data_IF_358277673023
#
_entry.id   IF_358277673023
#
_cell.length_a   1.000
_cell.length_b   1.000
_cell.length_c   1.000
_cell.angle_alpha   90.00
_cell.angle_beta   90.00
_cell.angle_gamma   90.00
#
_symmetry.space_group_name_H-M   'P 1'
#
loop_
_entity.id
_entity.type
_entity.pdbx_description
1 polymer ?
#
# COMPACT_ATOMS: atom_id res chain seq x y z
N UNK A 1 -8.82 16.38 -22.98
CA UNK A 1 -9.04 15.61 -22.00
C UNK A 1 -8.33 14.17 -22.38
N UNK A 2 -6.96 14.01 -22.18
CA UNK A 2 -6.30 12.56 -22.27
C UNK A 2 -7.11 11.51 -22.03
N UNK A 3 -7.03 10.41 -23.10
CA UNK A 3 -7.92 9.44 -22.75
C UNK A 3 -7.55 8.64 -22.04
N UNK A 4 -8.34 7.48 -21.03
CA UNK A 4 -8.14 6.90 -20.01
C UNK A 4 -7.14 6.15 -20.62
N UNK A 5 -5.83 5.19 -19.79
CA UNK A 5 -5.11 4.29 -20.55
C UNK A 5 -5.49 3.35 -20.66
N UNK A 6 -5.21 2.71 -22.02
CA UNK A 6 -5.94 1.33 -22.58
C UNK A 6 -5.10 0.38 -21.45
N UNK A 7 -5.43 -0.35 -20.46
CA UNK A 7 -4.61 -2.20 -19.86
C UNK A 7 -4.85 -3.06 -20.88
N UNK A 8 -4.02 -3.77 -20.77
CA UNK A 8 -3.71 -5.06 -21.90
C UNK A 8 -4.16 -5.46 -20.69
N UNK A 9 -4.62 -6.77 -20.97
CA UNK A 9 -5.01 -7.93 -20.27
C UNK A 9 -3.73 -9.02 -20.31
N UNK A 10 -3.06 -9.18 -19.66
CA UNK A 10 -1.64 -9.88 -19.96
C UNK A 10 -1.86 -11.38 -19.30
N UNK A 11 -1.54 -12.56 -19.83
CA UNK A 11 -2.32 -14.34 -19.49
C UNK A 11 -1.21 -14.33 -18.47
N UNK A 12 -1.77 -15.26 -17.48
CA UNK A 12 -0.80 -15.50 -16.15
C UNK A 12 -0.15 -14.50 -15.68
N UNK A 13 -1.00 -13.73 -15.09
CA UNK A 13 -0.51 -12.62 -14.87
C UNK A 13 0.42 -12.10 -13.21
N UNK A 14 -0.14 -13.09 -12.56
CA UNK A 14 0.86 -13.76 -11.40
C UNK A 14 1.92 -14.32 -11.02
N UNK A 15 3.03 -12.87 -11.71
CA UNK A 15 4.31 -13.51 -11.53
C UNK A 15 5.09 -12.72 -11.17
N UNK A 16 6.08 -12.65 -9.85
CA UNK A 16 6.86 -11.86 -9.33
C UNK A 16 8.42 -12.50 -9.95
N UNK A 17 8.98 -11.69 -10.37
CA UNK A 17 10.64 -12.04 -10.96
C UNK A 17 11.28 -11.20 -10.05
N UNK A 18 12.38 -11.32 -8.74
CA UNK A 18 13.13 -10.85 -8.10
C UNK A 18 14.48 -11.15 -8.68
N UNK A 19 15.18 -10.25 -9.12
CA UNK A 19 16.73 -10.53 -9.12
C UNK A 19 17.75 -9.40 -8.50
N UNK A 20 18.70 -10.04 -8.19
CA UNK A 20 19.74 -9.42 -7.84
C UNK A 20 20.81 -8.91 -8.45
N UNK A 21 21.90 -8.38 -8.12
CA UNK A 21 22.40 -7.49 -8.96
C UNK A 21 23.78 -8.27 -10.30
N UNK A 22 23.44 -9.74 -9.45
CA UNK A 22 24.10 -10.35 -10.39
C UNK A 22 23.21 -10.72 -11.78
N UNK A 23 21.77 -10.42 -12.02
CA UNK A 23 20.95 -10.60 -13.32
C UNK A 23 20.11 -10.11 -13.85
N UNK A 24 21.16 -8.22 -13.57
CA UNK A 24 20.70 -7.64 -14.49
C UNK A 24 21.67 -6.41 -14.35
N UNK A 25 21.11 -5.50 -15.42
CA UNK A 25 22.36 -4.32 -15.72
C UNK A 25 21.25 -3.40 -16.46
N UNK A 26 22.01 -2.02 -15.70
CA UNK A 26 20.59 -0.77 -15.95
C UNK A 26 21.68 0.30 -17.02
N UNK A 27 21.93 0.50 -18.53
CA UNK A 27 22.49 1.11 -19.08
C UNK A 27 22.09 2.38 -19.99
N UNK A 28 22.43 3.38 -19.75
CA UNK A 28 21.85 4.68 -20.47
C UNK A 28 21.19 4.43 -22.04
N UNK A 29 20.13 4.56 -22.39
CA UNK A 29 19.71 4.67 -23.62
C UNK A 29 20.08 5.40 -24.27
N UNK A 30 19.61 5.16 -25.77
CA UNK A 30 20.01 6.65 -26.88
C UNK A 30 19.31 8.24 -26.70
N UNK A 31 18.73 8.05 -25.51
CA UNK A 31 17.64 9.59 -25.21
C UNK A 31 18.41 9.82 -23.90
N UNK A 32 18.37 11.39 -23.51
CA UNK A 32 18.67 11.62 -22.13
C UNK A 32 17.97 11.25 -21.16
N UNK A 33 18.04 10.73 -20.04
CA UNK A 33 17.36 10.44 -19.08
C UNK A 33 16.82 9.56 -19.46
N UNK A 34 16.59 8.53 -20.36
CA UNK A 34 16.30 7.04 -20.42
C UNK A 34 16.89 5.89 -20.49
N UNK A 35 16.84 5.12 -20.15
CA UNK A 35 17.69 3.83 -19.74
C UNK A 35 16.94 2.23 -19.89
N UNK A 36 17.82 1.98 -20.04
CA UNK A 36 17.50 -0.01 -20.46
C UNK A 36 17.95 -0.55 -18.93
N UNK A 37 16.62 -1.55 -18.99
CA UNK A 37 17.01 -2.30 -17.83
C UNK A 37 17.03 -3.31 -18.35
N UNK A 38 18.16 -4.18 -18.35
CA UNK A 38 18.52 -5.79 -18.88
C UNK A 38 18.21 -7.29 -18.03
N UNK A 39 17.27 -8.06 -18.26
CA UNK A 39 17.66 -9.25 -17.49
C UNK A 39 18.17 -10.22 -17.77
N UNK A 40 18.51 -10.99 -16.86
CA UNK A 40 19.54 -12.44 -17.20
C UNK A 40 21.07 -11.94 -17.12
N UNK A 41 21.49 -13.00 -17.57
CA UNK A 41 22.91 -12.81 -17.55
C UNK A 41 23.65 -13.48 -19.18
N UNK A 42 24.96 -13.14 -19.08
CA UNK A 42 25.30 -13.09 -20.78
C UNK A 42 25.29 -14.28 -21.52
N UNK A 43 24.80 -15.36 -20.19
CA UNK A 43 24.81 -17.10 -21.13
C UNK A 43 23.02 -17.02 -20.64
N UNK A 44 22.58 -16.88 -20.57
CA UNK A 44 20.61 -16.81 -20.16
C UNK A 44 20.39 -15.26 -20.39
N UNK A 45 20.20 -14.62 -21.63
CA UNK A 45 19.83 -13.43 -21.60
C UNK A 45 18.24 -13.70 -21.67
N UNK A 46 17.67 -12.25 -20.65
CA UNK A 46 16.67 -12.44 -20.44
C UNK A 46 15.57 -10.75 -21.34
N UNK A 47 15.06 -10.37 -21.26
CA UNK A 47 13.97 -9.36 -21.70
C UNK A 47 14.73 -7.70 -21.49
N UNK A 48 14.38 -6.88 -21.76
CA UNK A 48 14.61 -5.34 -21.96
C UNK A 48 13.55 -4.95 -21.39
N UNK A 49 13.32 -4.16 -20.24
CA UNK A 49 12.34 -2.88 -19.99
C UNK A 49 13.06 -1.59 -20.23
N UNK A 50 12.48 -0.30 -21.53
CA UNK A 50 12.84 0.81 -21.31
C UNK A 50 12.24 1.42 -20.47
N UNK A 51 12.86 2.75 -19.36
CA UNK A 51 12.45 3.85 -18.71
C UNK A 51 13.25 4.72 -18.45
N UNK A 52 11.95 6.06 -17.91
CA UNK A 52 12.92 7.46 -18.08
C UNK A 52 12.96 7.53 -16.31
N UNK A 53 14.05 7.69 -16.11
CA UNK A 53 14.38 8.22 -15.06
C UNK A 53 13.99 9.53 -14.87
N UNK A 54 13.29 9.85 -13.84
CA UNK A 54 12.89 11.50 -13.39
C UNK A 54 13.48 12.07 -12.44
N UNK A 55 14.40 11.08 -11.78
CA UNK A 55 15.52 12.08 -10.69
C UNK A 55 16.97 11.05 -10.85
N UNK A 56 18.09 11.42 -10.37
CA UNK A 56 19.45 10.90 -10.54
C UNK A 56 19.20 9.70 -9.65
N UNK A 57 20.05 8.14 -9.75
CA UNK A 57 19.97 7.28 -9.00
C UNK A 57 21.20 6.50 -8.84
N UNK A 58 21.29 5.82 -8.04
CA UNK A 58 22.61 5.43 -7.96
C UNK A 58 21.97 3.56 -8.84
N UNK A 59 23.04 2.51 -8.78
CA UNK A 59 22.88 1.03 -9.37
C UNK A 59 21.69 0.09 -7.80
N UNK A 60 20.76 0.01 -8.30
CA UNK A 60 19.89 -0.61 -7.32
C UNK A 60 20.36 -1.99 -6.52
N UNK A 61 20.37 -2.67 -5.44
CA UNK A 61 20.81 -3.53 -5.04
C UNK A 61 19.77 -5.26 -5.76
N UNK A 62 18.66 -4.51 -6.03
CA UNK A 62 17.55 -5.80 -6.43
C UNK A 62 16.42 -4.63 -7.47
N UNK A 63 16.00 -5.64 -7.64
CA UNK A 63 14.99 -5.46 -8.86
C UNK A 63 13.94 -6.35 -8.89
N UNK A 64 12.56 -5.64 -8.65
CA UNK A 64 11.54 -6.48 -8.24
C UNK A 64 10.77 -6.12 -9.52
N UNK A 65 10.14 -7.46 -10.57
CA UNK A 65 9.51 -7.15 -11.58
C UNK A 65 7.92 -8.13 -11.09
N UNK A 66 7.18 -7.34 -11.46
CA UNK A 66 5.48 -7.75 -10.86
C UNK A 66 4.65 -7.17 -11.81
N UNK A 67 4.18 -8.95 -12.67
CA UNK A 67 3.01 -8.25 -13.84
C UNK A 67 1.89 -8.76 -12.64
N UNK A 68 0.66 -7.72 -13.02
CA UNK A 68 -0.26 -8.03 -12.66
C UNK A 68 -1.37 -8.09 -13.64
N UNK A 69 -2.30 -8.01 -13.12
CA UNK A 69 -4.04 -8.18 -14.57
C UNK A 69 -3.88 -7.32 -15.44
N UNK A 70 -3.42 -6.06 -14.98
CA UNK A 70 -3.46 -4.50 -15.22
C UNK A 70 -2.39 -3.78 -16.03
N UNK A 71 -1.26 -3.96 -15.01
CA UNK A 71 0.36 -3.74 -16.05
C UNK A 71 1.06 -4.54 -14.80
N UNK A 72 2.19 -4.43 -15.88
CA UNK A 72 3.96 -4.63 -15.78
C UNK A 72 4.83 -3.19 -14.66
N UNK A 73 4.56 -4.04 -13.31
CA UNK A 73 5.79 -3.04 -12.53
C UNK A 73 7.14 -3.17 -12.25
N UNK A 74 8.19 -2.20 -12.85
CA UNK A 74 9.45 -2.20 -12.17
C UNK A 74 9.51 -1.94 -10.61
N UNK A 75 9.98 -2.18 -9.58
CA UNK A 75 10.59 -1.73 -8.98
C UNK A 75 11.68 -2.20 -8.42
N UNK A 76 12.69 -1.00 -7.67
CA UNK A 76 13.99 -0.81 -7.82
C UNK A 76 14.10 -1.03 -6.16
N UNK A 77 14.93 -1.70 -5.44
CA UNK A 77 15.48 -1.60 -4.68
C UNK A 77 16.71 -1.40 -3.91
N UNK A 78 17.14 -0.23 -3.13
CA UNK A 78 18.34 0.57 -3.22
C UNK A 78 18.58 0.24 -1.95
N UNK A 79 19.95 0.19 -1.91
CA UNK A 79 21.14 -0.10 -0.24
C UNK A 79 20.68 1.21 0.06
N UNK A 80 20.44 1.50 1.61
CA UNK A 80 20.07 2.68 2.37
C UNK A 80 21.93 2.82 2.61
N UNK A 81 22.33 3.57 1.67
CA UNK A 81 23.90 3.73 1.95
C UNK A 81 23.53 5.12 2.59
N UNK A 82 22.48 5.78 3.18
CA UNK A 82 22.62 7.12 4.29
C UNK A 82 22.57 6.31 5.79
N UNK A 83 24.07 5.68 5.81
CA UNK A 83 24.65 6.08 7.53
C UNK A 83 23.75 7.65 7.66
N UNK A 84 22.59 7.63 8.76
CA UNK A 84 22.07 8.39 9.88
C UNK A 84 21.43 9.68 8.49
N UNK A 85 20.35 9.84 8.68
CA UNK A 85 19.14 10.92 8.31
C UNK A 85 18.19 11.06 9.21
N UNK A 86 18.48 10.39 10.22
CA UNK A 86 17.87 10.52 12.15
C UNK A 86 18.82 11.64 12.67
N UNK A 87 18.73 12.81 12.90
CA UNK A 87 19.27 13.90 13.69
C UNK A 87 19.72 13.05 14.81
N UNK A 88 18.99 12.23 15.45
CA UNK A 88 18.57 12.20 17.20
C UNK A 88 18.47 10.35 16.79
N UNK A 89 19.09 9.35 17.92
CA UNK A 89 18.85 8.52 18.30
C UNK A 89 17.50 8.49 19.43
N UNK A 90 16.69 7.28 19.84
CA UNK A 90 15.81 7.39 20.40
C UNK A 90 16.08 7.76 22.14
N UNK A 91 17.09 7.42 22.24
CA UNK A 91 17.76 8.11 23.69
C UNK A 91 17.90 9.35 23.73
N UNK A 92 18.50 9.94 22.34
CA UNK A 92 18.75 12.01 22.43
C UNK A 92 17.53 12.06 22.09
N UNK A 93 16.75 11.79 21.74
CA UNK A 93 15.29 12.20 21.10
C UNK A 93 14.37 12.18 22.80
N UNK A 94 14.81 11.41 23.53
CA UNK A 94 13.83 11.48 25.29
C UNK A 94 14.66 12.03 25.89
N UNK A 95 15.94 12.38 25.83
CA UNK A 95 16.78 13.67 26.82
C UNK A 95 16.44 14.93 26.09
N UNK A 96 16.41 14.98 24.88
CA UNK A 96 16.07 16.02 24.24
C UNK A 96 14.21 16.68 24.99
N UNK A 97 13.70 15.54 25.13
CA UNK A 97 12.59 16.35 25.35
C UNK A 97 11.86 16.15 26.76
N UNK A 98 13.02 15.51 27.72
CA UNK A 98 12.82 15.46 28.77
C UNK A 98 12.97 16.96 29.46
N UNK A 99 13.65 17.95 28.95
CA UNK A 99 14.05 19.27 29.30
C UNK A 99 12.41 20.31 29.40
N UNK A 100 11.58 19.48 28.01
CA UNK A 100 10.44 20.45 27.90
C UNK A 100 9.38 20.35 29.40
N UNK A 101 8.91 21.38 29.64
CA UNK A 101 7.42 21.33 30.81
C UNK A 101 6.26 20.68 30.03
N UNK A 102 5.37 20.19 30.62
CA UNK A 102 4.57 19.71 30.10
C UNK A 102 3.51 20.19 29.59
N UNK A 103 3.57 21.54 29.53
CA UNK A 103 2.48 22.44 28.51
C UNK A 103 3.55 22.35 27.50
N UNK A 104 4.51 22.55 27.02
CA UNK A 104 5.63 22.17 25.71
C UNK A 104 5.20 21.15 24.96
N UNK A 105 4.94 19.81 26.22
CA UNK A 105 5.11 18.48 25.47
C UNK A 105 3.90 18.40 24.84
N UNK A 106 2.84 19.04 25.12
CA UNK A 106 2.00 19.10 24.92
C UNK A 106 1.32 19.96 23.56
N UNK A 107 1.75 21.31 23.20
CA UNK A 107 1.83 21.97 22.26
C UNK A 107 2.73 21.00 20.94
N UNK A 108 3.67 20.60 21.54
CA UNK A 108 4.35 19.99 20.41
C UNK A 108 4.04 18.42 20.53
N UNK A 109 3.31 17.64 21.04
CA UNK A 109 2.89 16.70 20.90
C UNK A 109 1.57 16.13 19.83
N UNK A 110 1.26 15.25 19.23
CA UNK A 110 -0.04 15.02 18.56
C UNK A 110 -0.76 13.62 18.95
N UNK A 111 -1.58 13.24 19.29
CA UNK A 111 -2.38 12.15 19.92
C UNK A 111 -2.68 11.89 18.75
N UNK A 112 -2.54 10.11 18.09
CA UNK A 112 -3.46 9.36 17.14
C UNK A 112 -4.09 8.49 17.63
N UNK A 113 -5.77 8.83 17.54
CA UNK A 113 -6.56 7.86 18.11
C UNK A 113 -6.98 6.97 16.13
N UNK A 114 -6.69 5.69 16.51
CA UNK A 114 -6.64 4.85 15.19
C UNK A 114 -8.17 3.65 15.52
N UNK A 115 -9.09 3.93 14.22
CA UNK A 115 -10.16 3.48 14.29
C UNK A 115 -10.82 2.78 13.10
N UNK A 116 -12.25 1.96 12.72
CA UNK A 116 -12.48 1.32 11.51
C UNK A 116 -13.14 1.87 10.90
N UNK A 117 -14.24 2.96 11.84
CA UNK A 117 -14.96 3.79 10.91
C UNK A 117 -14.56 5.71 11.26
N UNK A 118 -13.74 5.75 12.31
CA UNK A 118 -12.98 7.27 11.95
C UNK A 118 -11.90 6.50 11.55
N UNK A 119 -10.93 6.84 10.58
CA UNK A 119 -9.48 6.22 10.28
C UNK A 119 -9.01 6.86 11.51
N UNK A 120 -8.59 7.92 11.75
CA UNK A 120 -7.78 8.71 11.86
C UNK A 120 -8.06 9.63 12.57
N UNK A 121 -7.94 9.85 14.02
CA UNK A 121 -8.55 11.32 14.67
C UNK A 121 -7.57 11.51 15.67
N UNK A 122 -6.91 12.73 15.38
CA UNK A 122 -6.07 13.73 15.95
C UNK A 122 -6.47 14.67 17.42
N UNK A 123 -5.51 14.91 17.82
CA UNK A 123 -5.89 16.18 19.16
C UNK A 123 -5.65 17.43 18.75
N UNK A 124 -4.70 17.35 17.35
CA UNK A 124 -4.91 19.01 16.73
C UNK A 124 -5.95 19.46 16.29
N UNK A 125 -7.25 18.01 15.37
CA UNK A 125 -7.61 18.74 14.49
C UNK A 125 -9.02 18.79 14.91
N UNK A 126 -9.65 19.09 14.79
CA UNK A 126 -11.38 18.81 15.11
C UNK A 126 -12.32 17.45 14.25
N UNK A 127 -11.43 17.85 13.45
CA UNK A 127 -12.18 16.93 12.10
C UNK A 127 -11.31 15.31 11.67
N UNK A 128 -12.06 14.03 11.45
CA UNK A 128 -10.96 12.97 11.27
C UNK A 128 -10.30 12.89 9.92
N UNK A 129 -9.52 12.35 10.06
CA UNK A 129 -9.10 12.23 8.75
C UNK A 129 -9.58 10.83 8.07
N UNK A 130 -10.78 11.08 7.47
CA UNK A 130 -11.22 9.95 6.45
C UNK A 130 -11.69 9.87 4.97
N UNK A 131 -11.56 8.90 4.35
CA UNK A 131 -12.30 8.76 2.95
C UNK A 131 -13.17 9.72 2.85
N UNK A 132 -13.32 10.08 1.72
CA UNK A 132 -14.32 11.05 1.04
C UNK A 132 -15.54 9.58 0.38
N UNK A 133 -16.94 10.68 0.62
CA UNK A 133 -18.27 10.37 0.07
C UNK A 133 -17.86 9.05 -1.11
N UNK A 134 -17.58 10.22 -2.14
CA UNK A 134 -17.49 9.43 -3.08
C UNK A 134 -16.62 8.29 -3.27
N UNK A 135 -15.12 8.17 -2.45
CA UNK A 135 -14.43 7.27 -2.24
C UNK A 135 -14.96 6.08 -1.79
N UNK A 136 -16.01 6.30 -0.85
CA UNK A 136 -16.25 4.97 -0.14
C UNK A 136 -17.72 4.74 -1.12
N UNK A 137 -18.30 5.15 -1.98
CA UNK A 137 -19.74 4.59 -2.67
C UNK A 137 -18.65 4.02 -3.59
N UNK A 138 -18.00 4.57 -4.24
CA UNK A 138 -17.03 3.67 -5.02
C UNK A 138 -16.72 2.49 -4.72
N UNK A 139 -16.17 2.05 -3.86
CA UNK A 139 -15.66 1.20 -3.04
C UNK A 139 -16.68 0.28 -2.91
N UNK A 140 -17.83 0.76 -2.50
CA UNK A 140 -19.43 -0.11 -2.16
C UNK A 140 -19.93 -0.83 -3.61
N UNK A 141 -19.60 0.52 -4.42
CA UNK A 141 -20.21 -0.27 -5.80
C UNK A 141 -18.83 -1.42 -6.39
N UNK A 142 -17.77 -0.89 -5.59
CA UNK A 142 -16.95 -2.35 -6.36
C UNK A 142 -17.43 -3.71 -5.52
N UNK A 143 -17.17 -3.58 -4.30
CA UNK A 143 -18.05 -4.97 -3.39
C UNK A 143 -19.06 -5.56 -3.94
N UNK A 144 -20.47 -4.89 -4.38
CA UNK A 144 -21.41 -4.95 -5.08
C UNK A 144 -21.26 -6.10 -6.24
N UNK A 145 -20.44 -5.10 -7.34
CA UNK A 145 -19.53 -5.63 -8.53
C UNK A 145 -18.75 -7.31 -8.34
N UNK A 146 -18.08 -6.82 -6.33
CA UNK A 146 -17.02 -8.50 -6.62
C UNK A 146 -17.67 -9.32 -6.19
N UNK A 147 -19.36 -9.61 -5.25
CA UNK A 147 -20.10 -10.54 -4.90
C UNK A 147 -21.11 -10.70 -6.23
N UNK A 148 -21.40 -9.76 -7.37
CA UNK A 148 -21.86 -11.00 -8.33
C UNK A 148 -21.00 -11.41 -9.25
N UNK A 149 -19.29 -11.00 -9.46
CA UNK A 149 -18.22 -11.66 -10.19
C UNK A 149 -18.21 -13.10 -9.15
N UNK A 150 -18.06 -13.06 -8.55
CA UNK A 150 -18.08 -14.49 -6.51
C UNK A 150 -19.08 -15.61 -7.98
N UNK A 151 -20.37 -14.79 -7.54
CA UNK A 151 -21.53 -15.73 -7.96
C UNK A 151 -21.64 -16.72 -9.11
N UNK A 152 -21.16 -15.28 -10.31
CA UNK A 152 -20.74 -16.30 -11.80
C UNK A 152 -20.02 -16.71 -11.71
N UNK A 153 -18.81 -16.71 -10.97
CA UNK A 153 -17.49 -17.83 -10.75
C UNK A 153 -17.49 -19.18 -10.30
N UNK A 154 -18.89 -19.07 -9.26
CA UNK A 154 -19.02 -20.42 -8.63
C UNK A 154 -19.90 -21.50 -9.40
N UNK A 155 -20.39 -21.09 -10.61
CA UNK A 155 -20.94 -21.59 -11.57
C UNK A 155 -20.35 -21.86 -12.61
N UNK A 156 -19.09 -21.05 -12.99
CA UNK A 156 -18.25 -21.80 -13.79
C UNK A 156 -17.71 -23.29 -13.69
N UNK A 157 -17.50 -24.30 -14.53
CA UNK A 157 -16.49 -25.25 -14.80
C UNK A 157 -15.20 -24.93 -14.09
N UNK A 158 -14.79 -25.48 -13.44
CA UNK A 158 -13.15 -25.71 -12.82
C UNK A 158 -11.94 -25.68 -13.96
N UNK A 159 -11.66 -24.40 -14.33
CA UNK A 159 -10.11 -24.68 -15.40
C UNK A 159 -11.02 -23.90 -16.32
N UNK A 160 -12.55 -23.68 -16.37
CA UNK A 160 -12.96 -22.97 -18.21
C UNK A 160 -12.43 -21.63 -17.97
N UNK A 161 -12.02 -21.44 -19.47
CA UNK A 161 -11.70 -20.29 -19.87
C UNK A 161 -12.39 -18.94 -19.36
N UNK A 162 -13.76 -19.30 -18.98
CA UNK A 162 -14.62 -18.19 -18.28
C UNK A 162 -14.57 -18.24 -17.19
N UNK A 163 -14.43 -19.41 -16.63
CA UNK A 163 -13.88 -19.09 -14.97
C UNK A 163 -12.53 -18.27 -14.60
N UNK A 164 -11.31 -18.66 -15.68
CA UNK A 164 -10.48 -17.53 -15.68
C UNK A 164 -10.69 -16.38 -15.81
N UNK A 165 -11.70 -15.64 -16.72
CA UNK A 165 -12.44 -14.85 -17.13
C UNK A 165 -13.06 -14.09 -15.52
N UNK A 166 -13.63 -14.26 -14.87
CA UNK A 166 -14.49 -14.30 -13.90
C UNK A 166 -13.38 -13.79 -12.80
N UNK A 167 -12.61 -14.76 -12.04
CA UNK A 167 -11.10 -14.75 -11.43
C UNK A 167 -10.59 -13.33 -11.35
N UNK A 168 -10.11 -13.20 -13.06
CA UNK A 168 -9.46 -11.71 -13.25
C UNK A 168 -10.59 -10.95 -12.88
N UNK A 169 -11.61 -10.59 -13.35
CA UNK A 169 -12.87 -9.49 -12.72
C UNK A 169 -12.92 -9.46 -11.11
N UNK A 170 -13.15 -10.57 -10.08
CA UNK A 170 -12.55 -10.43 -9.14
C UNK A 170 -11.62 -9.66 -8.88
N UNK A 171 -10.15 -9.83 -9.20
CA UNK A 171 -9.08 -9.71 -8.92
C UNK A 171 -9.48 -8.12 -8.84
N UNK A 172 -9.63 -7.54 -9.99
CA UNK A 172 -9.78 -5.88 -10.16
C UNK A 172 -10.81 -5.21 -9.19
N UNK A 173 -11.11 -6.13 -8.88
CA UNK A 173 -12.46 -5.18 -8.04
C UNK A 173 -11.52 -4.80 -6.52
N UNK A 174 -10.45 -5.51 -6.42
CA UNK A 174 -9.84 -5.12 -5.06
C UNK A 174 -8.66 -3.75 -5.29
N UNK A 175 -8.24 -4.00 -6.69
CA UNK A 175 -7.25 -3.01 -6.41
C UNK A 175 -7.59 -1.36 -6.53
N UNK A 176 -8.96 -1.05 -6.45
CA UNK A 176 -9.71 0.39 -6.24
C UNK A 176 -9.18 0.44 -4.69
N UNK A 177 -9.97 -0.60 -3.66
CA UNK A 177 -9.88 -0.13 -2.61
C UNK A 177 -8.47 -0.19 -1.97
N UNK A 178 -7.65 -1.18 -2.11
CA UNK A 178 -5.99 -1.40 -2.12
C UNK A 178 -5.61 0.01 -2.27
N UNK A 179 -5.81 0.68 -3.29
CA UNK A 179 -5.24 1.90 -3.99
C UNK A 179 -5.68 3.09 -3.18
N UNK A 180 -7.09 3.17 -2.94
CA UNK A 180 -7.26 4.35 -1.95
C UNK A 180 -7.22 4.43 -0.89
N UNK A 181 -6.83 3.25 -0.17
CA UNK A 181 -6.46 3.38 1.34
C UNK A 181 -4.50 3.60 0.97
N UNK A 182 -3.61 3.15 0.65
CA UNK A 182 -2.35 3.43 0.62
C UNK A 182 -2.70 5.00 -0.03
N UNK A 183 -3.33 5.57 -0.63
CA UNK A 183 -3.00 6.88 -0.86
C UNK A 183 -3.85 7.57 -0.13
N UNK A 184 -4.74 7.40 0.63
CA UNK A 184 -5.34 7.90 2.35
C UNK A 184 -3.78 7.51 3.03
N UNK A 185 -3.25 6.70 3.39
CA UNK A 185 -2.01 6.39 4.51
C UNK A 185 -1.17 7.32 4.07
N UNK A 186 -0.98 7.28 2.68
CA UNK A 186 0.47 8.31 1.98
C UNK A 186 -0.13 10.10 2.59
N UNK A 187 -1.41 10.34 2.34
CA UNK A 187 -1.84 11.41 2.10
C UNK A 187 -1.71 12.13 3.52
N UNK A 188 -2.18 10.94 4.51
CA UNK A 188 -2.75 11.35 6.33
C UNK A 188 -1.05 11.52 6.41
N UNK A 189 -0.26 10.36 6.53
CA UNK A 189 1.26 11.07 7.09
C UNK A 189 2.20 11.79 6.69
N UNK A 190 1.43 12.13 5.61
CA UNK A 190 2.20 13.28 5.04
C UNK A 190 1.88 14.78 5.50
N UNK A 191 0.64 14.77 5.73
CA UNK A 191 0.00 15.85 6.44
C UNK A 191 0.01 15.83 7.73
N UNK A 192 0.36 14.96 8.73
CA UNK A 192 0.67 14.55 9.90
C UNK A 192 2.23 15.48 10.24
N UNK A 193 2.85 15.09 9.30
CA UNK A 193 4.54 15.02 9.11
C UNK A 193 5.18 16.28 8.87
N UNK A 194 4.21 17.20 7.75
CA UNK A 194 4.42 18.87 7.46
C UNK A 194 3.63 19.57 8.60
N UNK A 195 3.39 19.45 9.80
CA UNK A 195 3.28 20.17 10.75
C UNK A 195 4.62 20.39 11.24
N UNK A 196 4.87 21.33 11.44
CA UNK A 196 6.41 21.25 11.85
C UNK A 196 6.47 21.38 13.46
N UNK A 197 5.05 22.48 13.65
CA UNK A 197 5.00 22.34 15.08
C UNK A 197 4.94 20.68 15.87
N UNK A 198 4.75 19.93 15.37
CA UNK A 198 4.70 17.93 16.03
C UNK A 198 6.06 17.79 16.39
N UNK A 199 6.40 17.90 16.87
CA UNK A 199 7.52 16.97 17.15
C UNK A 199 7.51 15.31 17.28
N UNK A 200 6.55 14.72 17.97
CA UNK A 200 6.09 13.65 18.34
C UNK A 200 4.77 12.98 18.05
N UNK A 201 4.39 12.10 17.98
CA UNK A 201 2.91 11.52 17.51
C UNK A 201 2.75 10.56 19.03
N UNK A 202 2.10 10.44 19.49
CA UNK A 202 1.45 9.09 20.09
C UNK A 202 0.61 8.67 19.40
N UNK A 203 0.62 7.32 19.70
CA UNK A 203 -0.15 6.16 19.48
C UNK A 203 -0.83 4.96 20.42
N UNK A 204 -1.89 4.40 20.00
CA UNK A 204 -2.12 3.75 21.10
C UNK A 204 -1.80 2.24 20.67
N UNK A 205 -0.87 1.28 21.28
CA UNK A 205 -0.24 0.33 21.19
C UNK A 205 -1.93 -1.21 20.50
N UNK A 206 -2.67 -0.99 19.61
CA UNK A 206 -3.56 -1.52 19.32
C UNK A 206 -3.01 -3.09 18.89
N UNK A 207 -3.39 -3.81 19.76
CA UNK A 207 -3.65 -5.30 19.56
C UNK A 207 -4.64 -5.51 18.33
N UNK A 208 -4.05 -5.17 16.93
CA UNK A 208 -4.71 -5.27 15.93
C UNK A 208 -5.93 -6.92 15.57
N UNK A 209 -4.73 -7.39 15.80
CA UNK A 209 -5.29 -9.03 15.84
C UNK A 209 -6.72 -9.23 16.24
N UNK A 210 -6.55 -8.51 17.59
CA UNK A 210 -8.37 -8.94 18.50
C UNK A 210 -9.13 -8.18 18.04
N UNK A 211 -8.91 -6.84 17.46
CA UNK A 211 -10.25 -5.59 16.61
C UNK A 211 -10.27 -6.53 15.64
N UNK A 212 -10.08 -7.26 14.94
CA UNK A 212 -10.00 -8.22 13.63
C UNK A 212 -10.79 -9.42 14.01
N UNK A 213 -10.96 -9.96 15.57
CA UNK A 213 -10.83 -11.12 15.50
C UNK A 213 -12.95 -11.31 15.58
N UNK A 214 -13.57 -11.92 15.28
CA UNK A 214 -14.81 -11.93 15.36
C UNK A 214 -15.00 -12.19 16.83
N UNK A 215 -16.36 -11.65 17.41
CA UNK A 215 -16.32 -12.05 18.64
C UNK A 215 -16.87 -13.49 18.78
N UNK A 216 -16.78 -13.98 20.09
CA UNK A 216 -16.99 -15.17 20.63
C UNK A 216 -18.93 -15.65 20.75
N UNK A 217 -19.12 -16.10 19.70
CA UNK A 217 -20.71 -16.26 20.23
C UNK A 217 -21.29 -16.38 21.47
N UNK A 218 -22.40 -15.59 21.86
CA UNK A 218 -22.67 -15.27 23.10
C UNK A 218 -23.97 -16.39 22.62
N UNK A 219 -24.59 -17.03 23.89
CA UNK A 219 -25.48 -18.08 23.47
C UNK A 219 -26.57 -17.93 24.76
N UNK A 220 -27.65 -18.22 24.63
CA UNK A 220 -28.67 -17.67 25.15
C UNK A 220 -29.05 -19.40 25.90
N UNK A 221 -29.57 -18.88 27.05
CA UNK A 221 -29.71 -20.23 28.00
C UNK A 221 -30.67 -21.65 27.37
N UNK A 222 -31.38 -21.53 25.91
CA UNK A 222 -31.84 -22.09 25.00
C UNK A 222 -30.26 -22.84 23.97
N UNK A 223 -29.37 -22.56 24.35
CA UNK A 223 -27.98 -22.56 23.42
C UNK A 223 -27.79 -22.31 22.23
N UNK A 224 -28.26 -20.71 22.09
CA UNK A 224 -29.18 -20.25 20.52
C UNK A 224 -28.08 -19.16 20.83
N UNK A 225 -27.64 -18.86 19.22
CA UNK A 225 -26.50 -18.06 19.61
C UNK A 225 -26.99 -16.85 19.21
N UNK A 226 -26.97 -15.50 20.01
CA UNK A 226 -27.17 -14.32 20.01
C UNK A 226 -27.01 -14.06 18.96
N UNK A 227 -27.41 -12.28 18.68
CA UNK A 227 -26.72 -11.81 17.34
C UNK A 227 -26.02 -10.94 18.05
N UNK A 228 -24.24 -10.88 17.64
CA UNK A 228 -23.58 -9.84 17.87
C UNK A 228 -24.33 -8.46 17.55
N UNK A 229 -24.05 -7.77 18.60
CA UNK A 229 -24.78 -5.90 19.02
C UNK A 229 -24.38 -5.20 17.81
#
# INVERSE_FOLDING_TARGET
MAARPKLRAIKDAERHLLLTRAYFSIEPAGRVGWYELRFGTARIPGGTILFRAHREFVVPAMVSVTLTSKALFVSMSYEETEQKQFPETEKEMLERLRQYSEEELIACGNGIDRGVVRPVQTSNAPEPYALTKDQLERIHRKERQRKHYQKRMARCEKGSRNRAKMRRKVARTFDYRKNVINDFAHQTSHALVSDDKVQFFVLEDLRVKNMTKRPEPKYDDNAKALPNG
#
